data_IF_894239283263
#
_entry.id   IF_894239283263
#
_cell.length_a   1.000
_cell.length_b   1.000
_cell.length_c   1.000
_cell.angle_alpha   90.00
_cell.angle_beta   90.00
_cell.angle_gamma   90.00
#
_symmetry.space_group_name_H-M   'P 1'
#
loop_
_entity.id
_entity.type
_entity.pdbx_description
1 polymer ?
#
# COMPACT_ATOMS: atom_id res chain seq x y z
N UNK A 1 -10.10 14.34 -22.35
CA UNK A 1 -9.15 14.15 -21.48
C UNK A 1 -7.80 14.76 -21.30
N UNK A 2 -7.28 15.08 -20.16
CA UNK A 2 -5.98 15.91 -19.98
C UNK A 2 -5.50 15.52 -19.26
N UNK A 3 -3.85 15.60 -19.37
CA UNK A 3 -2.99 14.97 -18.72
C UNK A 3 -1.60 15.74 -18.61
N UNK A 4 -1.48 15.90 -17.41
CA UNK A 4 -0.31 17.13 -16.47
C UNK A 4 0.87 16.60 -15.80
N UNK A 5 2.01 16.94 -15.89
CA UNK A 5 2.91 16.73 -15.09
C UNK A 5 2.70 17.13 -13.42
N UNK A 6 2.80 16.50 -12.28
CA UNK A 6 2.51 17.07 -10.92
C UNK A 6 3.45 16.38 -10.20
N UNK A 7 3.53 16.82 -8.93
CA UNK A 7 4.96 16.03 -8.12
C UNK A 7 4.41 15.17 -6.87
N UNK A 8 4.75 14.20 -6.40
CA UNK A 8 4.23 13.52 -5.33
C UNK A 8 5.56 13.54 -4.12
N UNK A 9 4.99 13.00 -2.93
CA UNK A 9 5.41 13.60 -1.93
C UNK A 9 6.87 13.19 -1.40
N UNK A 10 7.98 12.90 -2.28
CA UNK A 10 9.19 13.03 -2.45
C UNK A 10 9.98 14.29 -3.45
N UNK A 11 8.80 15.34 -3.83
CA UNK A 11 9.18 16.16 -5.01
C UNK A 11 10.00 15.26 -6.62
N UNK A 12 9.56 14.23 -6.62
CA UNK A 12 9.66 13.78 -8.12
C UNK A 12 8.25 13.90 -8.79
N UNK A 13 8.51 14.02 -10.16
CA UNK A 13 7.65 14.50 -11.33
C UNK A 13 6.77 12.63 -11.51
N UNK A 14 5.00 13.21 -11.11
CA UNK A 14 4.69 12.10 -11.94
C UNK A 14 3.01 12.72 -12.39
N UNK A 15 2.58 11.61 -12.81
CA UNK A 15 0.96 11.68 -13.68
C UNK A 15 -0.33 12.19 -13.10
N UNK A 16 -0.53 13.39 -13.29
CA UNK A 16 -2.23 13.28 -12.71
C UNK A 16 -2.74 13.33 -14.55
N UNK A 17 -4.10 12.60 -14.10
CA UNK A 17 -4.98 13.26 -15.62
C UNK A 17 -6.39 13.95 -15.29
N UNK A 18 -6.94 14.61 -16.01
CA UNK A 18 -7.99 15.09 -16.01
C UNK A 18 -9.36 14.50 -16.92
N UNK A 19 -10.44 14.13 -16.19
CA UNK A 19 -10.96 13.84 -17.03
C UNK A 19 -12.47 14.58 -17.54
N UNK A 20 -12.71 15.35 -18.42
CA UNK A 20 -14.10 15.83 -18.28
C UNK A 20 -15.18 15.80 -19.62
N UNK A 21 -16.45 15.06 -18.60
CA UNK A 21 -17.53 14.74 -19.16
C UNK A 21 -18.79 16.12 -20.07
N UNK A 22 -19.27 15.80 -20.86
CA UNK A 22 -20.19 16.98 -21.96
C UNK A 22 -20.88 17.34 -20.86
N UNK A 23 -21.34 16.91 -19.71
CA UNK A 23 -22.62 17.87 -18.73
C UNK A 23 -21.75 18.57 -17.78
N UNK A 24 -20.12 19.08 -18.14
CA UNK A 24 -19.85 20.05 -17.56
C UNK A 24 -18.79 19.94 -16.48
N UNK A 25 -18.94 18.19 -16.01
CA UNK A 25 -18.54 17.45 -14.83
C UNK A 25 -17.09 17.65 -15.13
N UNK A 26 -15.83 17.40 -14.34
CA UNK A 26 -14.36 17.29 -14.43
C UNK A 26 -13.97 16.38 -13.01
N UNK A 27 -13.00 15.47 -13.02
CA UNK A 27 -12.33 14.99 -11.89
C UNK A 27 -10.80 14.67 -12.40
N UNK A 28 -10.07 14.68 -11.66
CA UNK A 28 -8.89 14.85 -11.34
C UNK A 28 -8.52 13.61 -10.40
N UNK A 29 -7.37 12.56 -11.12
CA UNK A 29 -6.30 11.15 -10.05
C UNK A 29 -5.28 11.58 -10.51
N UNK A 30 -4.35 11.37 -9.82
CA UNK A 30 -2.80 11.54 -9.65
C UNK A 30 -2.10 9.66 -9.47
N UNK A 31 -1.55 9.33 -10.18
CA UNK A 31 -0.91 7.80 -10.17
C UNK A 31 0.37 8.32 -8.87
N UNK A 32 0.34 7.74 -8.03
CA UNK A 32 1.83 7.44 -6.91
C UNK A 32 2.66 6.64 -7.28
N UNK A 33 3.77 6.72 -6.73
CA UNK A 33 5.24 6.01 -7.28
C UNK A 33 5.98 5.30 -6.20
N UNK A 34 6.71 4.22 -6.41
CA UNK A 34 7.39 3.59 -5.70
C UNK A 34 8.59 3.85 -5.67
N UNK A 35 9.41 3.64 -3.91
CA UNK A 35 10.70 3.98 -3.99
C UNK A 35 11.62 2.71 -4.51
N UNK A 36 10.81 1.66 -3.81
CA UNK A 36 11.36 -0.04 -4.59
C UNK A 36 10.11 -0.16 -5.32
N UNK A 37 10.70 -1.04 -6.26
CA UNK A 37 9.58 -1.51 -7.16
C UNK A 37 9.60 -3.36 -7.37
N UNK A 38 8.60 -3.80 -7.71
CA UNK A 38 8.97 -5.46 -7.42
C UNK A 38 9.22 -5.65 -9.13
N UNK A 39 10.13 -6.95 -9.84
CA UNK A 39 10.43 -7.24 -11.05
C UNK A 39 9.13 -6.66 -12.11
N UNK A 40 8.20 -7.53 -11.35
CA UNK A 40 6.85 -7.64 -12.29
C UNK A 40 5.70 -6.59 -12.30
N UNK A 41 5.85 -5.28 -11.15
CA UNK A 41 5.49 -4.44 -11.26
C UNK A 41 5.00 -3.83 -12.91
N UNK A 42 3.85 -3.19 -13.49
CA UNK A 42 3.74 -2.62 -14.55
C UNK A 42 4.19 -1.72 -14.65
N UNK A 43 4.97 -1.22 -15.43
CA UNK A 43 5.60 0.00 -16.04
C UNK A 43 5.63 1.52 -15.73
N UNK A 44 6.16 2.19 -14.89
CA UNK A 44 6.27 3.59 -14.66
C UNK A 44 6.93 4.48 -15.89
N UNK A 45 6.33 4.75 -17.04
CA UNK A 45 7.36 5.31 -18.18
C UNK A 45 7.46 6.79 -17.61
N UNK A 46 9.02 6.87 -17.72
CA UNK A 46 9.81 8.30 -17.60
C UNK A 46 10.72 8.19 -18.28
N UNK A 47 11.04 10.02 -18.88
CA UNK A 47 11.66 10.14 -20.28
C UNK A 47 12.99 9.59 -19.84
N UNK A 48 13.81 9.66 -19.00
CA UNK A 48 15.14 8.94 -18.60
C UNK A 48 15.94 10.58 -19.24
N UNK A 49 15.49 11.51 -19.87
CA UNK A 49 16.18 12.85 -20.05
C UNK A 49 17.16 13.32 -19.08
N UNK A 50 18.36 12.79 -18.61
CA UNK A 50 19.34 13.67 -17.32
C UNK A 50 18.79 15.13 -17.42
N UNK A 51 19.08 15.86 -18.60
CA UNK A 51 19.04 17.24 -18.45
C UNK A 51 17.10 17.81 -17.83
N UNK A 52 16.27 17.17 -17.44
CA UNK A 52 15.55 17.25 -17.05
C UNK A 52 14.86 16.63 -15.85
N UNK A 53 14.61 16.59 -14.26
CA UNK A 53 14.46 16.24 -13.59
C UNK A 53 14.99 15.09 -13.33
N UNK A 54 16.21 15.25 -13.48
CA UNK A 54 17.42 14.22 -13.42
C UNK A 54 17.05 12.52 -14.18
N UNK A 55 16.26 12.90 -14.82
CA UNK A 55 15.42 11.77 -16.33
C UNK A 55 14.67 11.31 -15.78
N UNK A 56 13.67 11.85 -14.86
CA UNK A 56 12.44 11.61 -13.66
C UNK A 56 11.25 12.30 -14.03
N UNK A 57 11.18 12.82 -15.67
CA UNK A 57 10.26 13.75 -15.79
C UNK A 57 9.39 12.77 -16.84
N UNK A 58 8.06 12.96 -16.49
CA UNK A 58 6.70 11.65 -16.98
C UNK A 58 6.06 12.86 -18.46
N UNK A 59 6.73 13.56 -18.73
CA UNK A 59 6.66 14.37 -20.69
C UNK A 59 5.90 12.95 -21.17
N UNK A 60 6.74 11.88 -21.61
CA UNK A 60 5.83 11.10 -22.44
C UNK A 60 4.73 10.62 -22.06
N UNK A 61 4.86 9.91 -20.78
CA UNK A 61 3.36 9.65 -20.30
C UNK A 61 2.48 10.44 -21.05
N UNK A 62 2.17 12.15 -19.98
CA UNK A 62 1.53 12.56 -20.48
C UNK A 62 1.25 12.94 -21.42
N UNK A 63 1.90 12.84 -22.95
CA UNK A 63 2.02 13.18 -24.42
C UNK A 63 0.87 11.81 -24.75
N UNK A 64 1.33 10.79 -24.01
CA UNK A 64 0.45 9.41 -24.27
C UNK A 64 -1.29 9.77 -23.93
N UNK A 65 -0.96 10.29 -22.87
CA UNK A 65 -2.80 10.92 -22.59
C UNK A 65 -3.43 11.70 -23.34
N UNK A 66 -2.76 12.95 -23.70
CA UNK A 66 -3.03 14.00 -24.19
C UNK A 66 -3.33 14.11 -26.03
N UNK A 67 -2.56 12.65 -26.57
CA UNK A 67 -2.30 12.51 -28.10
C UNK A 67 -3.23 11.17 -28.48
N UNK A 68 -3.13 10.46 -27.82
CA UNK A 68 -3.27 8.64 -28.08
C UNK A 68 -4.63 8.25 -27.27
N UNK A 69 -4.67 8.66 -25.71
CA UNK A 69 -5.33 7.99 -24.96
C UNK A 69 -6.82 9.40 -25.13
N UNK A 70 -6.59 10.65 -25.08
CA UNK A 70 -7.45 11.14 -24.99
C UNK A 70 -8.06 11.02 -26.61
N UNK A 71 -8.11 10.91 -27.68
CA UNK A 71 -8.92 10.54 -28.52
C UNK A 71 -9.29 9.28 -28.97
N UNK A 72 -8.88 8.54 -28.20
CA UNK A 72 -9.33 6.88 -28.46
C UNK A 72 -11.04 7.38 -27.19
N UNK A 73 -10.74 7.97 -26.31
CA UNK A 73 -11.69 7.74 -25.03
C UNK A 73 -13.17 9.20 -25.34
N UNK A 74 -12.48 9.67 -27.06
CA UNK A 74 -13.80 10.88 -26.72
C UNK A 74 -15.46 10.04 -27.16
N UNK A 75 -16.10 10.60 -26.63
CA UNK A 75 -17.65 10.20 -26.31
C UNK A 75 -17.77 8.96 -25.84
N UNK A 76 -17.04 8.12 -25.22
CA UNK A 76 -17.53 7.32 -24.22
C UNK A 76 -18.09 7.36 -22.83
N UNK A 77 -19.19 6.34 -22.91
CA UNK A 77 -19.82 6.31 -21.47
C UNK A 77 -19.24 6.17 -20.21
N UNK A 78 -18.74 7.13 -19.38
CA UNK A 78 -17.94 7.17 -17.86
C UNK A 78 -18.36 6.07 -17.09
N UNK A 79 -19.86 5.95 -17.10
CA UNK A 79 -19.99 4.58 -16.32
C UNK A 79 -19.81 3.08 -16.54
N UNK A 80 -19.32 3.41 -17.91
CA UNK A 80 -18.71 1.72 -18.68
C UNK A 80 -17.36 2.03 -18.03
N UNK A 81 -16.87 1.94 -17.06
CA UNK A 81 -15.30 1.55 -16.47
C UNK A 81 -14.69 0.77 -17.12
N UNK A 82 -15.34 -0.48 -17.34
CA UNK A 82 -14.29 -1.83 -17.96
C UNK A 82 -14.14 -1.38 -18.82
N UNK A 83 -15.16 -1.18 -20.02
CA UNK A 83 -14.48 -0.95 -21.14
C UNK A 83 -13.51 0.53 -21.28
N UNK A 84 -13.33 1.63 -21.01
CA UNK A 84 -12.53 2.17 -21.04
C UNK A 84 -10.92 1.71 -20.54
N UNK A 85 -11.22 1.19 -19.64
CA UNK A 85 -9.87 0.39 -19.29
C UNK A 85 -9.27 -0.92 -20.16
N UNK A 86 -10.48 -1.20 -20.67
CA UNK A 86 -9.87 -2.32 -21.97
C UNK A 86 -9.49 -1.45 -23.12
N UNK A 87 -10.08 -0.21 -23.35
CA UNK A 87 -9.51 0.04 -24.69
C UNK A 87 -8.20 0.52 -24.19
N UNK A 88 -7.99 1.45 -22.66
CA UNK A 88 -6.51 1.78 -22.55
C UNK A 88 -5.29 0.34 -23.32
N UNK A 89 -5.68 -0.89 -22.21
CA UNK A 89 -5.31 -1.98 -22.73
C UNK A 89 -4.87 -2.49 -23.64
N UNK A 90 -5.34 -2.11 -24.60
CA UNK A 90 -5.61 -2.23 -26.17
C UNK A 90 -4.64 -1.62 -26.71
N UNK A 91 -5.23 -0.30 -26.35
CA UNK A 91 -3.94 0.93 -26.73
C UNK A 91 -2.37 1.08 -26.61
N UNK A 92 -2.33 0.14 -25.54
CA UNK A 92 -0.76 0.38 -25.22
C UNK A 92 -0.33 -1.46 -25.80
N UNK A 93 -1.48 -1.79 -25.98
CA UNK A 93 -0.71 -3.48 -26.50
C UNK A 93 0.65 -4.36 -26.00
N UNK A 94 0.63 -4.14 -24.79
CA UNK A 94 1.63 -4.77 -23.96
C UNK A 94 1.48 -5.66 -22.47
N UNK A 95 2.15 -6.51 -21.80
CA UNK A 95 1.47 -6.91 -20.58
C UNK A 95 1.85 -5.76 -19.56
N UNK A 96 2.98 -5.27 -19.65
CA UNK A 96 3.25 -4.72 -18.67
C UNK A 96 3.28 -3.08 -18.52
N UNK A 97 1.91 -2.47 -19.53
CA UNK A 97 2.27 -0.96 -20.20
C UNK A 97 3.08 -0.39 -20.41
N UNK A 98 4.20 -0.74 -21.28
CA UNK A 98 5.56 -0.38 -21.68
C UNK A 98 5.31 0.63 -22.58
N UNK A 99 4.33 0.61 -23.19
CA UNK A 99 4.06 1.99 -24.24
C UNK A 99 3.37 3.08 -24.12
N UNK A 100 2.09 3.13 -23.31
CA UNK A 100 1.67 4.21 -22.66
C UNK A 100 2.13 4.64 -21.35
N UNK A 101 2.31 3.53 -20.48
CA UNK A 101 2.81 3.77 -19.01
C UNK A 101 1.63 3.49 -17.93
N UNK A 102 1.92 2.75 -17.11
CA UNK A 102 1.19 2.14 -16.27
C UNK A 102 0.74 3.35 -15.31
N UNK A 103 1.43 4.17 -15.09
CA UNK A 103 1.32 5.83 -14.53
C UNK A 103 -0.03 7.09 -15.46
N UNK A 104 0.35 6.51 -16.27
CA UNK A 104 -0.84 7.27 -17.63
C UNK A 104 -1.98 6.90 -17.69
N UNK A 105 -1.87 5.10 -17.51
CA UNK A 105 -3.58 4.29 -17.45
C UNK A 105 -4.40 4.69 -16.61
N UNK A 106 -3.27 4.35 -15.22
CA UNK A 106 -4.03 4.61 -13.94
C UNK A 106 -4.75 5.82 -13.97
N UNK A 107 -3.65 7.07 -14.21
CA UNK A 107 -4.23 8.21 -13.85
C UNK A 107 -5.52 8.63 -14.70
N UNK A 108 -5.58 7.58 -15.60
CA UNK A 108 -6.83 8.38 -16.66
C UNK A 108 -7.93 7.13 -15.91
N UNK A 109 -7.93 5.96 -15.61
CA UNK A 109 -8.78 5.20 -15.56
C UNK A 109 -8.98 5.80 -14.06
N UNK A 110 -8.94 6.30 -12.86
CA UNK A 110 -8.86 6.02 -11.55
C UNK A 110 -9.55 8.02 -12.03
N UNK A 111 -9.46 8.82 -12.65
CA UNK A 111 -10.10 10.00 -12.99
C UNK A 111 -11.37 9.77 -13.79
N UNK A 112 -11.47 8.60 -14.43
CA UNK A 112 -13.06 8.06 -15.03
C UNK A 112 -13.57 8.17 -13.97
N UNK A 113 -13.50 6.86 -12.99
CA UNK A 113 -14.18 6.78 -12.28
C UNK A 113 -14.75 7.78 -10.91
N UNK A 114 -14.16 8.61 -10.78
CA UNK A 114 -14.27 10.13 -9.51
C UNK A 114 -15.38 10.62 -11.08
N UNK A 115 -15.09 10.34 -12.08
CA UNK A 115 -16.24 11.57 -12.69
C UNK A 115 -17.28 10.92 -12.85
N UNK A 116 -17.46 9.90 -13.31
CA UNK A 116 -18.88 8.73 -13.00
C UNK A 116 -19.39 8.80 -11.74
N UNK A 117 -18.81 8.45 -10.55
CA UNK A 117 -19.05 9.03 -9.41
C UNK A 117 -20.04 10.33 -9.77
N UNK A 118 -19.50 11.56 -9.76
CA UNK A 118 -20.18 12.44 -9.32
C UNK A 118 -20.90 12.89 -10.53
N UNK A 119 -20.89 12.70 -11.56
CA UNK A 119 -21.96 12.31 -12.82
C UNK A 119 -23.38 11.62 -12.37
N UNK A 120 -23.22 10.59 -11.41
CA UNK A 120 -24.05 9.65 -10.89
C UNK A 120 -24.40 10.77 -9.61
N UNK A 121 -23.76 11.72 -9.24
CA UNK A 121 -24.32 12.03 -7.78
C UNK A 121 -23.97 11.48 -6.44
N UNK A 122 -22.93 10.72 -6.38
CA UNK A 122 -22.49 9.66 -5.00
C UNK A 122 -21.41 9.53 -5.00
N UNK A 123 -21.27 9.87 -3.60
CA UNK A 123 -19.53 9.61 -3.27
C UNK A 123 -18.62 8.26 -4.09
N UNK A 124 -17.35 8.61 -4.42
CA UNK A 124 -16.70 7.65 -4.85
C UNK A 124 -17.06 6.17 -4.86
N UNK A 125 -16.92 5.78 -3.18
CA UNK A 125 -16.93 4.64 -2.58
C UNK A 125 -18.40 4.16 -2.80
N UNK A 126 -19.53 4.66 -3.03
CA UNK A 126 -20.72 4.12 -3.37
C UNK A 126 -20.89 4.11 -4.72
N UNK A 127 -20.59 4.72 -5.50
CA UNK A 127 -20.19 4.31 -7.30
C UNK A 127 -19.39 2.95 -6.83
N UNK A 128 -18.44 2.66 -6.68
CA UNK A 128 -16.86 1.65 -6.91
C UNK A 128 -18.18 0.40 -6.06
N UNK A 129 -18.60 0.32 -5.30
CA UNK A 129 -19.42 -0.92 -4.11
C UNK A 129 -21.14 -0.58 -3.93
N UNK A 130 -21.61 -1.59 -3.68
CA UNK A 130 -22.58 -1.76 -3.07
C UNK A 130 -23.07 -2.29 -1.15
N UNK A 131 -22.21 -2.62 -0.91
CA UNK A 131 -21.49 -2.87 0.61
C UNK A 131 -20.57 -2.70 0.63
N UNK A 132 -20.69 -2.18 2.17
CA UNK A 132 -19.43 -1.58 2.94
C UNK A 132 -18.64 -1.77 4.19
N UNK A 133 -17.36 -1.81 4.69
CA UNK A 133 -17.24 -1.87 6.09
C UNK A 133 -15.65 -0.80 5.52
N UNK A 134 -15.38 -0.64 7.02
CA UNK A 134 -14.14 0.52 7.44
C UNK A 134 -12.91 -0.22 7.17
N UNK A 135 -12.03 0.00 6.47
CA UNK A 135 -10.91 -0.79 7.09
C UNK A 135 -9.81 -0.72 8.26
N UNK A 136 -9.04 -1.51 9.03
CA UNK A 136 -8.34 -1.14 10.21
C UNK A 136 -7.20 -0.73 9.62
N UNK A 137 -6.64 0.55 9.85
CA UNK A 137 -5.06 1.11 9.52
C UNK A 137 -4.25 0.32 10.08
N UNK A 138 -3.38 0.00 9.24
CA UNK A 138 -1.85 -0.43 9.37
C UNK A 138 -0.99 0.75 9.56
N UNK A 139 -0.72 1.48 10.90
CA UNK A 139 0.12 2.62 10.86
C UNK A 139 1.81 2.26 10.66
N UNK A 140 2.43 2.81 9.72
CA UNK A 140 4.12 2.48 9.96
C UNK A 140 4.66 3.67 11.23
N UNK A 141 4.84 3.08 12.16
CA UNK A 141 5.35 4.19 13.37
C UNK A 141 6.83 3.90 13.75
N UNK A 142 8.00 3.23 13.52
CA UNK A 142 8.90 3.04 13.03
C UNK A 142 9.67 2.48 11.66
N UNK A 143 10.87 3.46 11.26
CA UNK A 143 11.09 2.71 9.66
C UNK A 143 12.59 2.37 10.40
N UNK A 144 12.68 1.64 8.93
CA UNK A 144 14.00 0.92 9.01
C UNK A 144 14.56 0.27 7.69
N UNK A 145 15.68 -0.46 7.49
CA UNK A 145 15.73 -0.81 5.91
C UNK A 145 16.02 0.16 5.29
N UNK A 146 15.32 0.47 3.46
CA UNK A 146 15.47 1.31 3.07
C UNK A 146 15.31 2.74 2.98
N UNK A 147 13.77 2.13 4.19
CA UNK A 147 12.91 3.72 4.25
C UNK A 147 14.01 4.38 5.63
N UNK A 148 15.34 4.55 6.20
CA UNK A 148 15.78 4.81 6.94
C UNK A 148 17.09 4.56 7.23
N UNK A 149 17.98 5.86 8.17
CA UNK A 149 19.90 5.47 7.90
C UNK A 149 19.51 5.23 9.16
N UNK A 150 19.53 3.42 9.60
CA UNK A 150 19.84 2.81 10.49
C UNK A 150 20.21 1.43 10.77
N UNK A 151 20.18 1.03 11.72
CA UNK A 151 21.20 -0.77 11.64
C UNK A 151 19.92 -1.28 11.39
N UNK A 152 18.39 -1.02 11.00
CA UNK A 152 17.34 -2.20 11.22
C UNK A 152 17.37 -2.96 9.99
N UNK A 153 17.14 -3.81 9.73
CA UNK A 153 16.87 -4.96 8.59
C UNK A 153 15.43 -5.04 8.24
N UNK A 154 14.62 -4.65 9.14
CA UNK A 154 12.93 -4.66 9.05
C UNK A 154 12.63 -3.68 8.70
N UNK A 155 12.07 -2.90 7.33
CA UNK A 155 11.26 -1.71 6.79
C UNK A 155 10.78 -0.91 7.47
N UNK A 156 9.53 -2.10 7.77
CA UNK A 156 8.67 -1.10 8.25
C UNK A 156 7.99 -1.98 9.58
N UNK A 157 7.90 -0.96 10.70
CA UNK A 157 7.55 -1.37 12.28
C UNK A 157 6.09 -0.92 12.13
N UNK A 158 4.91 -1.21 12.44
CA UNK A 158 3.38 -1.31 11.97
C UNK A 158 2.62 -1.41 13.07
N UNK A 159 1.63 -0.64 13.60
CA UNK A 159 0.61 -0.68 14.57
C UNK A 159 -0.69 -1.07 13.86
N UNK A 160 -1.29 -1.85 14.42
CA UNK A 160 -2.98 -2.26 14.03
C UNK A 160 -3.69 -2.35 15.13
N UNK A 161 -4.67 -1.42 15.20
CA UNK A 161 -5.90 -1.68 16.34
C UNK A 161 -6.71 -2.52 16.47
N UNK A 162 -6.19 -3.88 16.73
CA UNK A 162 -7.30 -4.69 16.49
C UNK A 162 -8.79 -4.13 16.89
N UNK A 163 -8.62 -3.93 18.25
CA UNK A 163 -10.03 -3.85 19.40
C UNK A 163 -11.04 -2.52 18.97
N UNK A 164 -10.80 -2.09 17.83
CA UNK A 164 -11.30 -0.55 17.82
C UNK A 164 -12.74 -0.77 17.38
N UNK A 165 -13.73 0.02 17.63
CA UNK A 165 -14.80 -0.63 17.89
C UNK A 165 -15.51 0.28 16.63
N UNK A 166 -14.75 1.53 15.89
CA UNK A 166 -15.16 2.21 14.74
C UNK A 166 -13.71 3.28 14.30
N UNK A 167 -13.91 3.73 12.90
CA UNK A 167 -12.68 4.32 12.49
C UNK A 167 -12.36 5.38 13.48
N UNK A 168 -12.95 6.59 13.53
CA UNK A 168 -12.38 7.41 14.87
C UNK A 168 -11.59 6.76 16.23
N UNK A 169 -12.10 5.72 16.92
CA UNK A 169 -11.52 4.99 17.83
C UNK A 169 -9.97 4.17 17.62
N UNK A 170 -10.27 3.53 15.95
CA UNK A 170 -9.24 3.46 15.82
C UNK A 170 -8.15 4.41 15.63
N UNK A 171 -7.98 5.29 15.18
CA UNK A 171 -7.34 6.57 14.80
C UNK A 171 -6.72 6.84 16.26
N UNK A 172 -7.56 7.06 17.52
CA UNK A 172 -7.37 7.47 18.99
C UNK A 172 -6.52 6.72 19.61
N UNK A 173 -6.60 5.08 19.11
CA UNK A 173 -5.50 4.22 19.36
C UNK A 173 -4.31 4.36 19.14
N UNK A 174 -4.11 4.57 17.67
CA UNK A 174 -3.05 4.69 16.94
C UNK A 174 -2.20 5.84 17.51
N UNK A 175 -3.27 7.23 17.24
CA UNK A 175 -2.32 8.57 17.67
C UNK A 175 -1.75 8.60 19.18
N UNK A 176 -2.39 8.04 19.75
CA UNK A 176 -2.28 7.43 21.86
C UNK A 176 -0.72 6.70 22.24
N UNK A 177 -0.43 5.97 20.89
CA UNK A 177 0.61 4.86 21.05
C UNK A 177 1.37 5.67 20.59
N UNK A 178 1.29 6.33 19.31
CA UNK A 178 2.13 7.41 18.14
C UNK A 178 2.97 8.13 19.22
N UNK A 179 2.37 8.76 20.16
CA UNK A 179 2.55 9.81 21.43
C UNK A 179 3.40 9.43 22.16
N UNK A 180 3.26 8.01 22.96
CA UNK A 180 3.59 7.55 24.04
C UNK A 180 5.29 6.74 23.33
N UNK A 181 5.33 6.40 21.81
CA UNK A 181 6.30 6.29 21.29
C UNK A 181 7.63 7.49 21.30
N UNK A 182 6.77 8.72 21.05
CA UNK A 182 7.55 10.05 20.37
C UNK A 182 8.10 9.92 22.06
N UNK A 183 7.27 10.29 22.92
CA UNK A 183 8.06 10.27 24.30
C UNK A 183 8.65 9.38 25.25
N UNK A 184 8.65 8.31 24.82
CA UNK A 184 10.20 7.11 24.74
C UNK A 184 11.00 7.36 24.35
N UNK A 185 10.88 7.79 22.89
CA UNK A 185 12.39 7.98 21.82
C UNK A 185 13.11 9.24 22.37
N UNK A 186 12.33 9.91 22.97
CA UNK A 186 13.06 11.49 23.57
C UNK A 186 13.29 11.41 24.84
N UNK A 187 13.04 10.34 25.74
CA UNK A 187 13.45 10.09 26.91
C UNK A 187 14.97 9.66 26.76
N UNK A 188 15.12 8.75 26.12
CA UNK A 188 16.16 8.12 25.44
C UNK A 188 17.40 9.00 24.28
N UNK A 189 17.07 10.19 24.40
CA UNK A 189 17.18 11.04 23.57
C UNK A 189 18.03 10.61 22.04
N UNK A 190 16.62 10.01 21.81
CA UNK A 190 16.88 9.32 20.41
C UNK A 190 16.42 10.25 19.38
N UNK A 191 16.34 10.52 18.16
CA UNK A 191 15.77 11.30 17.42
C UNK A 191 14.22 11.17 17.01
N UNK A 192 13.40 12.12 16.64
CA UNK A 192 11.47 11.41 16.37
C UNK A 192 11.50 12.50 15.42
N UNK A 193 12.79 12.53 14.57
CA UNK A 193 12.79 12.86 12.70
C UNK A 193 11.44 12.04 11.98
N UNK A 194 10.73 12.02 11.04
CA UNK A 194 9.82 11.29 10.27
C UNK A 194 10.53 10.73 9.11
N UNK A 195 10.66 9.51 8.19
CA UNK A 195 10.84 9.37 6.84
C UNK A 195 9.43 9.29 6.39
N UNK A 196 9.84 8.97 5.18
CA UNK A 196 8.81 8.86 3.88
C UNK A 196 7.43 8.88 3.98
N UNK A 197 7.29 7.57 4.87
CA UNK A 197 5.91 7.51 5.75
C UNK A 197 5.08 7.87 6.52
N UNK A 198 5.48 8.85 7.46
CA UNK A 198 5.42 9.17 8.48
C UNK A 198 6.03 9.00 9.90
N UNK A 199 6.20 7.65 10.01
CA UNK A 199 7.04 6.53 11.38
C UNK A 199 8.52 7.47 11.79
N UNK A 200 8.47 7.25 12.52
CA UNK A 200 9.78 7.98 13.52
C UNK A 200 10.82 7.26 12.56
N UNK A 201 11.96 8.09 12.72
CA UNK A 201 13.62 6.96 12.02
C UNK A 201 14.64 7.29 13.10
N UNK A 202 14.81 6.67 14.72
CA UNK A 202 15.44 6.41 14.99
C UNK A 202 16.65 5.68 15.23
N UNK A 203 17.89 6.45 15.62
CA UNK A 203 18.49 5.49 15.38
C UNK A 203 18.88 3.76 16.89
N UNK A 204 18.37 2.45 16.37
CA UNK A 204 18.59 1.71 16.76
C UNK A 204 19.01 0.80 16.28
N UNK A 205 19.76 0.03 16.79
CA UNK A 205 20.29 -1.31 16.55
C UNK A 205 19.97 -2.71 16.05
N UNK A 206 18.98 -3.13 16.96
CA UNK A 206 18.49 -4.00 16.42
C UNK A 206 16.76 -4.29 16.36
N UNK A 207 16.29 -5.40 15.60
CA UNK A 207 14.79 -5.41 15.45
C UNK A 207 14.15 -5.71 16.80
N UNK A 208 14.60 -6.18 17.50
CA UNK A 208 14.21 -6.42 19.14
C UNK A 208 13.63 -5.57 19.56
N UNK A 209 14.45 -4.30 20.13
CA UNK A 209 14.59 -3.23 20.76
C UNK A 209 13.44 -2.50 19.77
N UNK A 210 13.43 -2.47 18.08
CA UNK A 210 12.29 -1.51 18.02
C UNK A 210 11.08 -2.13 18.88
N UNK A 211 10.64 -3.62 18.35
CA UNK A 211 9.58 -4.23 18.81
C UNK A 211 9.56 -3.85 20.51
N UNK A 212 10.44 -4.03 21.21
CA UNK A 212 10.24 -3.90 22.68
C UNK A 212 9.76 -2.09 23.14
N UNK A 213 10.25 -1.24 22.24
CA UNK A 213 9.71 0.03 22.24
C UNK A 213 8.48 -0.05 22.08
N UNK A 214 7.92 -0.03 20.83
CA UNK A 214 6.43 -0.59 20.56
C UNK A 214 5.31 -1.08 21.49
N UNK A 215 6.22 -2.54 22.12
CA UNK A 215 5.04 -2.55 23.28
C UNK A 215 5.21 -1.93 24.43
N UNK A 216 6.25 -1.09 24.77
CA UNK A 216 6.28 -0.11 25.55
C UNK A 216 5.53 1.00 25.63
N UNK A 217 5.42 1.42 24.35
CA UNK A 217 4.59 2.84 24.00
C UNK A 217 2.79 2.50 24.38
N UNK A 218 2.44 0.66 23.95
CA UNK A 218 0.88 0.21 23.54
C UNK A 218 0.68 0.22 25.22
N UNK A 219 1.86 -0.03 26.13
CA UNK A 219 1.55 -0.46 27.89
C UNK A 219 1.38 1.09 28.08
N UNK A 220 2.25 1.75 28.23
CA UNK A 220 1.97 3.54 28.28
C UNK A 220 0.79 3.95 27.90
N UNK A 221 0.34 3.45 26.90
CA UNK A 221 -1.32 3.98 26.29
C UNK A 221 -2.36 3.24 26.78
N UNK A 222 -2.52 2.58 28.41
CA UNK A 222 -3.25 1.62 28.49
C UNK A 222 -4.42 0.85 28.00
N UNK A 223 -3.05 0.46 26.48
CA UNK A 223 -3.95 -0.61 25.86
C UNK A 223 -2.94 -2.12 26.01
N UNK A 224 -3.72 -2.78 25.70
CA UNK A 224 -3.09 -4.39 25.77
C UNK A 224 -2.52 -4.47 24.53
N UNK A 225 -1.02 -5.19 24.73
CA UNK A 225 -0.33 -5.14 23.41
C UNK A 225 -0.65 -6.63 22.99
N UNK A 226 -1.23 -7.11 22.02
CA UNK A 226 -1.78 -8.74 20.88
C UNK A 226 -3.44 -8.57 21.42
N UNK A 227 -4.05 -7.76 22.37
CA UNK A 227 -5.49 -7.82 21.97
C UNK A 227 -5.76 -6.53 21.66
N UNK A 228 -5.54 -5.24 21.87
CA UNK A 228 -6.22 -3.82 21.54
C UNK A 228 -5.39 -3.78 20.64
N UNK A 229 -3.66 -3.82 20.26
CA UNK A 229 -2.84 -3.27 19.77
C UNK A 229 -2.05 -4.75 19.02
N UNK A 230 -2.11 -4.57 17.83
CA UNK A 230 -1.08 -5.52 17.36
C UNK A 230 0.30 -5.17 16.63
N UNK A 231 1.16 -5.88 16.15
CA UNK A 231 2.40 -5.07 15.42
C UNK A 231 2.17 -6.20 14.22
N UNK A 232 2.41 -5.31 13.17
CA UNK A 232 2.79 -5.48 12.18
C UNK A 232 3.95 -5.13 11.19
N UNK A 233 4.78 -6.32 10.20
CA UNK A 233 5.83 -6.19 9.45
C UNK A 233 5.63 -6.05 8.43
N UNK A 234 6.84 -5.59 7.81
CA UNK A 234 6.68 -5.01 6.50
C UNK A 234 8.43 -5.18 6.48
N UNK A 235 9.24 -6.48 5.82
CA UNK A 235 10.34 -6.96 5.86
C UNK A 235 10.99 -6.17 4.85
N UNK A 236 10.34 -6.05 3.68
CA UNK A 236 10.73 -5.97 2.31
C UNK A 236 12.08 -6.69 1.73
N UNK A 237 11.91 -8.22 1.58
CA UNK A 237 12.70 -8.99 1.91
C UNK A 237 14.05 -9.19 0.54
N UNK A 238 13.62 -8.35 -0.31
CA UNK A 238 14.01 -8.60 -1.89
C UNK A 238 15.70 -7.49 -1.67
N UNK A 239 15.30 -6.91 -0.69
CA UNK A 239 16.98 -5.84 -0.19
C UNK A 239 17.57 -7.00 0.58
N UNK A 240 17.49 -7.68 1.44
CA UNK A 240 18.09 -8.49 2.56
C UNK A 240 18.66 -9.72 1.93
N UNK A 241 17.86 -10.38 0.74
CA UNK A 241 18.71 -11.54 0.20
C UNK A 241 20.09 -11.07 -0.73
N UNK A 242 21.18 -11.71 -0.46
CA UNK A 242 22.95 -12.01 -0.91
C UNK A 242 22.81 -13.11 -2.19
N UNK A 243 24.15 -12.57 -3.22
CA UNK A 243 24.20 -13.51 -4.00
C UNK A 243 24.27 -15.35 -3.83
N UNK A 244 24.26 -15.48 -2.78
CA UNK A 244 24.37 -16.98 -2.03
C UNK A 244 22.84 -17.62 -1.37
N UNK A 245 21.54 -16.40 -2.17
CA UNK A 245 20.34 -17.55 -1.95
C UNK A 245 20.16 -17.06 0.14
N UNK A 246 21.21 -16.28 0.82
CA UNK A 246 21.27 -16.15 2.44
C UNK A 246 20.20 -14.75 2.70
N UNK A 247 19.79 -14.52 3.35
CA UNK A 247 19.18 -13.29 4.06
C UNK A 247 20.35 -12.63 5.26
N UNK A 248 19.80 -11.09 5.10
CA UNK A 248 20.34 -10.73 6.48
C UNK A 248 19.30 -10.79 7.47
N UNK A 249 20.00 -10.96 8.90
CA UNK A 249 18.54 -11.37 9.26
C UNK A 249 18.90 -9.87 10.88
N UNK A 250 20.23 -9.81 10.80
CA UNK A 250 20.44 -8.29 11.25
C UNK A 250 21.84 -8.22 11.41
N UNK A 251 22.23 -6.56 11.31
CA UNK A 251 23.40 -6.20 11.50
C UNK A 251 24.20 -6.78 10.19
N UNK A 252 24.29 -6.95 9.11
CA UNK A 252 24.92 -8.24 8.10
C UNK A 252 25.75 -9.34 8.75
N UNK A 253 24.98 -10.05 9.49
CA UNK A 253 25.05 -11.18 9.71
C UNK A 253 23.58 -12.09 8.60
N UNK A 254 24.35 -12.76 7.46
CA UNK A 254 23.09 -13.61 6.48
C UNK A 254 23.42 -14.92 7.46
N UNK A 255 21.85 -15.71 7.08
CA UNK A 255 21.19 -17.02 7.25
C UNK A 255 20.57 -17.41 5.97
N UNK A 256 20.61 -19.01 6.69
CA UNK A 256 19.91 -19.55 5.44
C UNK A 256 18.08 -19.58 5.75
N UNK A 257 17.49 -19.57 4.54
CA UNK A 257 15.81 -19.74 4.61
C UNK A 257 15.59 -20.54 5.78
N UNK A 258 15.78 -21.44 6.37
CA UNK A 258 15.44 -22.26 7.59
C UNK A 258 15.83 -21.61 9.13
N UNK A 259 16.82 -21.32 9.22
CA UNK A 259 17.59 -20.03 10.29
C UNK A 259 16.43 -18.82 10.14
N UNK A 260 16.33 -18.13 9.45
CA UNK A 260 15.20 -17.00 9.19
C UNK A 260 13.94 -17.13 9.52
N UNK A 261 13.41 -18.49 9.07
CA UNK A 261 11.86 -19.06 9.50
C UNK A 261 12.17 -19.09 11.15
N UNK A 262 13.07 -19.87 11.57
CA UNK A 262 12.92 -20.19 13.01
C UNK A 262 13.27 -18.77 13.64
N UNK A 263 14.18 -18.11 12.95
CA UNK A 263 13.78 -16.25 13.81
C UNK A 263 12.55 -15.72 13.85
N UNK A 264 12.12 -15.54 12.29
CA UNK A 264 10.46 -14.99 12.53
C UNK A 264 9.71 -15.56 13.51
N UNK A 265 9.42 -16.91 13.47
CA UNK A 265 9.14 -18.49 14.36
C UNK A 265 9.37 -17.39 16.16
N UNK A 266 10.66 -16.90 16.43
CA UNK A 266 11.23 -16.54 17.73
C UNK A 266 10.20 -15.48 17.89
N UNK A 267 10.24 -14.42 16.83
CA UNK A 267 10.12 -12.99 17.13
C UNK A 267 8.11 -13.04 17.39
N UNK A 268 7.75 -13.60 16.36
CA UNK A 268 5.82 -13.83 16.25
C UNK A 268 5.59 -14.69 17.93
N UNK A 269 7.18 -15.08 18.69
CA UNK A 269 6.04 -15.79 19.88
C UNK A 269 6.74 -14.99 20.98
N UNK A 270 7.46 -14.24 20.98
CA UNK A 270 7.64 -12.80 22.16
C UNK A 270 7.35 -12.05 21.86
N UNK A 271 6.92 -11.63 20.46
CA UNK A 271 5.98 -10.26 20.70
C UNK A 271 4.56 -10.66 19.89
N UNK A 272 3.43 -9.25 20.05
CA UNK A 272 2.41 -9.25 19.72
C UNK A 272 2.09 -9.33 17.83
N UNK A 273 3.11 -9.56 17.19
CA UNK A 273 3.15 -9.67 16.12
C UNK A 273 1.94 -10.88 15.35
N UNK A 274 1.32 -9.98 14.25
CA UNK A 274 0.19 -10.43 13.47
C UNK A 274 0.18 -10.29 12.24
N UNK A 275 1.00 -10.13 11.52
CA UNK A 275 1.15 -9.69 10.02
C UNK A 275 3.03 -9.49 9.99
N UNK A 276 3.04 -9.94 9.19
CA UNK A 276 4.66 -10.02 8.44
C UNK A 276 4.57 -9.83 6.56
N UNK A 277 5.04 -8.84 6.10
CA UNK A 277 4.73 -8.71 4.70
C UNK A 277 6.19 -8.83 4.02
N UNK A 278 6.20 -9.09 2.76
CA UNK A 278 7.17 -9.56 1.95
C UNK A 278 8.82 -10.50 3.08
N UNK A 279 8.45 -11.57 3.82
CA UNK A 279 9.59 -12.00 4.50
C UNK A 279 10.46 -12.56 3.55
N UNK A 280 10.07 -12.57 2.41
CA UNK A 280 11.14 -13.74 1.49
C UNK A 280 10.95 -12.91 0.48
N UNK A 281 12.40 -13.22 -0.36
CA UNK A 281 12.29 -12.29 -1.67
C UNK A 281 11.55 -13.06 -2.92
N UNK A 282 10.99 -11.88 -3.95
CA UNK A 282 9.50 -12.20 -4.60
C UNK A 282 9.88 -13.49 -5.46
N UNK A 283 10.50 -14.42 -5.55
CA UNK A 283 10.91 -14.89 -6.14
C UNK A 283 10.91 -16.69 -5.62
N UNK A 284 11.19 -16.34 -4.31
CA UNK A 284 12.07 -17.56 -3.43
C UNK A 284 10.43 -18.42 -2.87
N UNK A 285 9.72 -18.79 -3.91
CA UNK A 285 8.25 -19.67 -3.56
C UNK A 285 8.55 -20.64 -2.56
N UNK A 286 9.61 -20.88 -2.48
CA UNK A 286 9.51 -22.28 -1.56
C UNK A 286 9.77 -21.95 0.05
N UNK A 287 10.53 -20.43 0.16
CA UNK A 287 10.40 -20.12 1.42
C UNK A 287 9.20 -19.45 1.91
N UNK A 288 8.66 -18.67 0.66
CA UNK A 288 7.24 -18.48 1.18
C UNK A 288 5.86 -19.57 1.52
N UNK A 289 6.37 -20.81 0.88
CA UNK A 289 5.51 -21.61 1.28
C UNK A 289 6.12 -22.86 2.72
N UNK A 290 7.23 -22.28 3.21
CA UNK A 290 7.49 -22.47 4.61
C UNK A 290 6.94 -22.01 5.55
N UNK A 291 7.56 -20.98 5.39
CA UNK A 291 6.67 -19.89 6.51
C UNK A 291 5.60 -19.57 6.21
N UNK A 292 4.22 -19.90 5.90
CA UNK A 292 3.10 -19.68 5.50
C UNK A 292 2.52 -21.24 6.38
N UNK A 293 3.01 -22.28 6.34
CA UNK A 293 2.93 -23.45 6.65
C UNK A 293 3.41 -23.52 8.24
N UNK A 294 4.63 -22.46 8.69
CA UNK A 294 5.18 -22.62 10.11
C UNK A 294 4.28 -21.60 10.87
N UNK A 295 3.72 -20.46 10.32
CA UNK A 295 3.50 -19.42 11.41
C UNK A 295 1.86 -18.92 10.97
N UNK A 296 1.64 -19.23 9.08
CA UNK A 296 0.10 -18.45 8.47
C UNK A 296 -0.81 -18.76 9.83
N UNK A 297 -1.02 -19.59 10.44
CA UNK A 297 -2.27 -20.24 10.80
C UNK A 297 -2.69 -18.59 12.27
N UNK A 298 -1.50 -18.37 12.37
CA UNK A 298 -2.16 -17.19 13.39
C UNK A 298 -1.21 -16.01 13.00
N UNK A 299 -0.46 -15.83 12.19
CA UNK A 299 0.34 -14.93 11.71
C UNK A 299 -0.42 -14.39 9.85
N UNK A 300 -0.39 -13.68 9.63
CA UNK A 300 -0.87 -13.14 8.29
C UNK A 300 0.35 -12.67 7.47
N UNK A 301 0.22 -13.85 6.85
CA UNK A 301 1.46 -13.79 5.28
C UNK A 301 1.25 -12.71 4.47
N UNK A 302 2.21 -11.55 4.12
CA UNK A 302 1.44 -10.64 3.07
C UNK A 302 2.35 -10.44 1.99
N UNK A 303 1.86 -11.06 0.68
CA UNK A 303 2.87 -10.68 -0.41
C UNK A 303 2.44 -9.02 -1.10
N UNK A 304 3.25 -8.17 -1.13
CA UNK A 304 3.77 -7.32 -1.75
C UNK A 304 4.38 -7.42 -3.26
N UNK A 305 5.57 -7.22 -3.03
CA UNK A 305 6.45 -8.12 -4.34
C UNK A 305 6.48 -9.41 -4.62
N UNK A 306 6.14 -10.09 -3.95
CA UNK A 306 5.15 -11.62 -4.27
C UNK A 306 4.47 -11.38 -5.38
N UNK A 307 3.19 -10.54 -5.12
CA UNK A 307 2.51 -10.46 -6.14
C UNK A 307 1.94 -9.35 -6.98
N UNK A 308 2.54 -8.52 -6.53
CA UNK A 308 2.75 -7.03 -7.40
C UNK A 308 1.35 -6.69 -8.11
N UNK A 309 0.60 -6.67 -7.42
CA UNK A 309 -1.47 -6.84 -7.77
C UNK A 309 -1.52 -7.84 -8.81
N UNK A 310 -0.40 -8.57 -9.33
CA UNK A 310 -0.61 -9.12 -10.72
C UNK A 310 -1.81 -10.39 -10.28
N UNK A 311 -2.75 -10.79 -11.22
CA UNK A 311 -3.36 -12.05 -11.14
C UNK A 311 -3.23 -13.29 -11.32
N UNK A 312 -2.19 -13.65 -12.36
CA UNK A 312 -1.22 -14.38 -12.69
C UNK A 312 0.07 -15.09 -11.17
N UNK A 313 0.19 -14.15 -10.58
CA UNK A 313 1.45 -14.43 -9.51
C UNK A 313 0.39 -14.54 -8.25
N UNK A 314 -0.85 -13.85 -8.09
CA UNK A 314 -1.76 -14.28 -6.89
C UNK A 314 -2.25 -15.62 -7.46
N UNK A 315 -2.38 -16.80 -8.80
CA UNK A 315 -3.18 -17.41 -9.06
C UNK A 315 -2.09 -18.36 -8.28
N UNK A 316 -1.11 -18.39 -8.54
CA UNK A 316 0.43 -19.00 -8.32
C UNK A 316 0.69 -19.27 -6.87
N UNK A 317 0.55 -18.39 -6.43
CA UNK A 317 0.73 -18.12 -4.74
C UNK A 317 -0.67 -19.05 -3.94
N UNK A 318 -1.95 -18.48 -4.55
CA UNK A 318 -3.30 -19.47 -4.16
C UNK A 318 -3.21 -21.06 -4.03
N UNK A 319 -2.79 -21.23 -5.39
CA UNK A 319 -2.60 -23.13 -5.71
C UNK A 319 -1.24 -23.22 -4.89
N UNK A 320 0.19 -22.36 -4.83
CA UNK A 320 1.06 -22.98 -4.02
C UNK A 320 0.72 -22.58 -2.55
N UNK A 321 -0.28 -21.68 -2.32
CA UNK A 321 -0.59 -21.55 -0.34
C UNK A 321 0.67 -21.01 0.26
N UNK A 322 1.26 -20.09 -0.46
CA UNK A 322 2.71 -19.54 -0.66
C UNK A 322 2.54 -18.12 0.35
N UNK A 323 1.50 -17.91 0.85
CA UNK A 323 1.04 -16.72 1.47
C UNK A 323 -0.56 -16.68 1.75
N UNK A 324 -1.00 -15.97 2.79
CA UNK A 324 -2.99 -15.80 3.13
C UNK A 324 -3.47 -14.44 3.18
N UNK A 325 -2.44 -13.44 2.28
CA UNK A 325 -2.84 -12.31 2.46
C UNK A 325 -2.36 -11.75 1.31
N UNK A 326 -2.57 -10.83 0.85
CA UNK A 326 -2.03 -9.44 -0.26
C UNK A 326 -2.76 -7.90 0.12
N UNK A 327 -1.35 -7.55 -0.28
CA UNK A 327 -1.11 -5.78 -0.58
C UNK A 327 -1.45 -5.56 -2.10
N UNK A 328 -2.33 -4.21 -2.10
CA UNK A 328 -2.88 -4.10 -3.26
C UNK A 328 -2.85 -2.55 -3.64
N UNK A 329 -1.99 -2.89 -4.73
CA UNK A 329 -1.26 -1.35 -4.93
C UNK A 329 -1.99 -0.89 -6.32
N UNK A 330 -3.09 -0.13 -6.79
CA UNK A 330 -3.39 0.21 -8.19
C UNK A 330 -2.16 0.44 -8.96
N UNK A 331 -1.19 1.09 -8.93
CA UNK A 331 -0.32 1.38 -9.88
C UNK A 331 0.11 0.47 -10.15
N UNK A 332 0.47 -0.63 -9.49
CA UNK A 332 1.82 -1.97 -9.54
C UNK A 332 0.68 -2.63 -10.98
N UNK A 333 -0.56 -2.53 -11.28
CA UNK A 333 -1.05 -3.02 -12.07
C UNK A 333 -1.58 -2.46 -13.33
N UNK A 334 -2.15 -1.01 -12.90
CA UNK A 334 -2.32 0.16 -14.03
C UNK A 334 -3.24 0.28 -14.57
N UNK A 335 -4.65 -0.22 -13.97
CA UNK A 335 -6.04 0.33 -14.35
C UNK A 335 -6.68 -0.51 -13.40
N UNK A 336 -8.23 0.42 -12.73
CA UNK A 336 -9.17 0.41 -11.63
C UNK A 336 -9.38 -1.17 -11.95
N UNK A 337 -10.19 -1.77 -13.47
CA UNK A 337 -10.83 -2.63 -13.52
C UNK A 337 -10.01 -4.00 -13.10
N UNK A 338 -8.18 -4.20 -13.87
CA UNK A 338 -7.62 -5.09 -13.03
C UNK A 338 -7.71 -5.62 -11.46
N UNK A 339 -7.12 -4.03 -10.78
CA UNK A 339 -7.25 -4.20 -9.26
C UNK A 339 -8.61 -4.63 -9.17
N UNK A 340 -9.31 -4.36 -9.27
CA UNK A 340 -10.88 -4.78 -8.97
C UNK A 340 -11.10 -6.36 -8.70
N UNK A 341 -10.35 -7.19 -10.45
CA UNK A 341 -10.26 -8.31 -10.38
C UNK A 341 -9.52 -9.07 -9.64
N UNK A 342 -8.21 -8.53 -9.53
CA UNK A 342 -6.96 -8.78 -8.12
C UNK A 342 -8.28 -9.08 -6.95
N UNK A 343 -8.36 -7.60 -6.34
CA UNK A 343 -9.01 -7.96 -4.95
C UNK A 343 -10.09 -9.32 -5.06
N UNK A 344 -11.05 -9.57 -6.21
CA UNK A 344 -12.14 -10.57 -6.47
C UNK A 344 -11.57 -11.97 -6.22
N UNK A 345 -10.57 -11.57 -7.24
CA UNK A 345 -9.86 -13.33 -6.86
C UNK A 345 -9.08 -13.30 -5.78
N UNK A 346 -8.35 -12.40 -4.65
CA UNK A 346 -7.87 -12.64 -3.39
C UNK A 346 -8.92 -13.06 -2.44
N UNK A 347 -10.28 -12.54 -2.18
CA UNK A 347 -11.39 -12.95 -1.13
C UNK A 347 -11.99 -14.04 -1.86
N UNK A 348 -12.04 -14.70 -3.48
CA UNK A 348 -12.85 -16.01 -3.50
C UNK A 348 -12.02 -17.17 -3.08
N UNK A 349 -10.41 -16.73 -2.83
CA UNK A 349 -9.10 -17.39 -1.88
C UNK A 349 -9.47 -17.47 -0.57
N UNK A 350 -10.34 -17.00 -0.16
CA UNK A 350 -9.87 -16.45 1.22
C UNK A 350 -8.47 -16.14 1.73
N UNK A 351 -7.97 -15.24 0.53
CA UNK A 351 -7.08 -14.24 1.26
C UNK A 351 -7.27 -13.33 1.51
N UNK A 352 -6.76 -12.45 2.65
CA UNK A 352 -7.37 -11.23 2.98
C UNK A 352 -6.81 -9.68 1.97
N UNK A 353 -7.18 -8.73 2.17
CA UNK A 353 -6.52 -7.62 1.59
C UNK A 353 -6.18 -6.28 1.89
N UNK A 354 -5.25 -5.68 1.60
CA UNK A 354 -4.64 -4.63 2.71
C UNK A 354 -4.50 -3.41 1.08
N UNK A 355 -5.24 -2.50 0.80
CA UNK A 355 -5.09 -1.67 0.12
C UNK A 355 -3.91 -0.64 0.60
N UNK A 356 -3.09 -0.60 -0.25
CA UNK A 356 -2.00 0.15 0.17
C UNK A 356 -1.52 1.81 -0.84
N UNK A 357 -0.88 2.41 -0.23
CA UNK A 357 -0.27 3.40 -0.49
C UNK A 357 1.14 3.19 -1.31
N UNK A 358 1.80 4.15 -1.61
CA UNK A 358 3.10 3.98 -1.87
C UNK A 358 4.12 4.82 -1.83
N UNK A 359 5.50 4.38 -1.44
CA UNK A 359 6.67 5.66 -0.73
C UNK A 359 6.30 7.04 -0.78
N UNK A 360 6.28 7.21 -2.43
CA UNK A 360 6.03 8.46 -3.74
C UNK A 360 4.73 8.61 -3.38
N UNK A 361 3.79 8.77 -2.44
CA UNK A 361 2.17 9.40 -2.12
C UNK A 361 1.74 10.38 -2.59
N UNK A 362 0.30 11.08 -3.05
CA UNK A 362 0.16 12.42 -3.42
C UNK A 362 -0.73 12.48 -2.62
N UNK A 363 -1.21 14.01 -2.50
CA UNK A 363 -2.99 13.76 -1.81
C UNK A 363 -4.27 13.23 -2.60
N UNK A 364 -4.08 12.76 -3.44
CA UNK A 364 -5.26 11.88 -4.08
C UNK A 364 -5.75 10.94 -2.78
N UNK A 365 -6.69 11.07 -2.61
CA UNK A 365 -7.51 10.05 -1.66
C UNK A 365 -8.17 8.34 -2.06
N UNK A 366 -8.04 8.34 -3.19
CA UNK A 366 -8.78 7.09 -3.94
C UNK A 366 -8.62 5.51 -3.53
N UNK A 367 -7.56 5.52 -2.72
CA UNK A 367 -7.56 4.15 -1.97
C UNK A 367 -8.20 4.24 -0.71
N UNK A 368 -8.73 5.19 -0.62
CA UNK A 368 -9.20 5.08 0.83
C UNK A 368 -10.84 4.87 0.42
N UNK A 369 -11.27 5.46 -0.49
CA UNK A 369 -12.44 4.98 -1.52
C UNK A 369 -12.83 3.64 -1.67
N UNK A 370 -11.53 3.15 -2.76
CA UNK A 370 -11.43 1.98 -2.54
C UNK A 370 -11.38 0.46 -1.91
N UNK A 371 -10.68 1.09 -0.46
CA UNK A 371 -10.56 0.19 0.30
C UNK A 371 -11.98 -0.03 1.15
N UNK A 372 -13.18 0.72 1.67
CA UNK A 372 -14.49 1.16 1.40
C UNK A 372 -15.32 0.09 0.61
N UNK A 373 -15.49 0.62 -0.67
CA UNK A 373 -15.61 -0.28 -1.58
C UNK A 373 -16.01 -1.32 -2.13
N UNK A 374 -14.21 -1.85 -1.64
CA UNK A 374 -14.34 -3.45 -1.68
C UNK A 374 -14.26 -4.30 -0.53
N UNK A 375 -15.05 -3.70 0.64
CA UNK A 375 -14.54 -4.16 1.72
C UNK A 375 -13.28 -4.77 2.06
N UNK A 376 -12.36 -4.21 2.12
CA UNK A 376 -10.56 -4.68 2.49
C UNK A 376 -10.59 -4.66 3.66
N UNK A 377 -10.38 -5.91 4.11
CA UNK A 377 -10.46 -5.88 5.40
C UNK A 377 -9.14 -4.66 6.32
N UNK A 378 -8.45 -4.01 5.57
CA UNK A 378 -7.00 -3.18 6.34
C UNK A 378 -6.83 -2.19 4.88
N UNK A 379 -6.08 -1.22 5.55
CA UNK A 379 -5.42 -0.11 4.50
C UNK A 379 -3.90 -0.04 5.28
N UNK A 380 -2.38 0.06 3.94
CA UNK A 380 -1.59 0.59 4.59
C UNK A 380 -1.49 1.64 4.03
N UNK A 381 -1.64 2.93 4.93
CA UNK A 381 -1.06 4.38 4.38
C UNK A 381 -0.54 5.43 5.11
N UNK A 382 0.93 4.78 5.70
CA UNK A 382 1.60 5.49 6.44
C UNK A 382 1.29 5.78 7.78
N UNK A 383 1.58 6.77 8.50
CA UNK A 383 1.65 7.22 10.28
C UNK A 383 0.45 8.47 10.08
N UNK A 384 0.25 8.72 11.22
CA UNK A 384 -0.52 10.19 11.33
C UNK A 384 0.30 11.43 11.02
N UNK A 385 1.57 11.34 10.38
CA UNK A 385 2.49 12.29 10.05
C UNK A 385 2.31 12.55 8.44
N UNK A 386 2.75 13.75 7.87
CA UNK A 386 2.78 14.12 6.13
C UNK A 386 1.17 14.07 6.22
N UNK A 387 1.05 15.03 4.96
CA UNK A 387 -0.52 15.45 4.66
C UNK A 387 -0.87 14.12 3.57
N UNK A 388 -0.18 13.92 2.79
CA UNK A 388 -0.60 12.95 1.66
C UNK A 388 -1.17 11.95 2.32
N UNK A 389 -0.34 11.63 3.30
CA UNK A 389 -0.97 10.26 4.81
C UNK A 389 -2.44 10.45 5.55
N UNK A 390 -2.01 11.57 6.23
CA UNK A 390 -3.14 12.01 6.89
C UNK A 390 -4.70 12.46 6.12
N UNK A 391 -4.52 12.61 4.40
CA UNK A 391 -5.63 12.56 3.77
C UNK A 391 -6.60 11.72 3.76
N UNK A 392 -6.04 10.41 3.67
CA UNK A 392 -6.23 9.34 3.34
C UNK A 392 -7.30 8.87 4.71
N UNK A 393 -6.69 8.57 6.10
CA UNK A 393 -7.48 9.00 6.72
C UNK A 393 -8.88 10.14 7.12
N UNK A 394 -8.38 11.22 7.04
CA UNK A 394 -9.04 11.92 7.04
C UNK A 394 -10.34 12.08 5.79
N UNK A 395 -10.24 10.80 4.86
CA UNK A 395 -11.05 10.72 4.01
C UNK A 395 -11.64 9.61 4.28
N UNK A 396 -11.27 8.77 5.28
CA UNK A 396 -11.82 7.44 5.55
C UNK A 396 -13.15 8.11 7.05
N UNK A 397 -12.63 9.10 7.96
CA UNK A 397 -13.28 9.72 8.69
C UNK A 397 -14.94 10.02 8.25
N UNK A 398 -14.53 10.64 7.46
CA UNK A 398 -15.73 11.42 6.16
C UNK A 398 -16.67 10.52 5.78
N UNK A 399 -16.26 9.42 5.10
CA UNK A 399 -16.56 8.24 4.99
C UNK A 399 -17.58 7.41 6.26
N UNK A 400 -16.91 7.49 7.25
CA UNK A 400 -17.54 7.05 8.32
C UNK A 400 -18.73 7.73 8.77
N UNK A 401 -18.50 9.25 9.16
CA UNK A 401 -19.28 9.97 9.64
C UNK A 401 -20.62 9.56 7.95
N UNK A 402 -20.34 9.59 6.90
CA UNK A 402 -21.72 9.92 5.73
C UNK A 402 -22.03 7.92 6.09
N UNK A 403 -21.80 7.65 6.33
CA UNK A 403 -22.19 5.95 6.29
C UNK A 403 -23.14 5.83 7.59
N UNK A 404 -22.75 6.70 8.46
CA UNK A 404 -22.93 6.47 9.74
C UNK A 404 -23.06 5.40 10.99
N UNK A 405 -24.15 5.13 11.97
CA UNK A 405 -23.77 4.12 12.82
C UNK A 405 -24.15 2.29 12.48
N UNK A 406 -24.35 2.46 11.03
CA UNK A 406 -24.82 0.87 10.06
C UNK A 406 -23.37 0.58 9.50
N UNK A 407 -22.07 0.89 9.72
CA UNK A 407 -21.00 0.91 9.28
C UNK A 407 -20.30 0.30 10.51
N UNK A 408 -19.75 -1.11 9.88
CA UNK A 408 -18.38 -1.86 11.11
C UNK A 408 -17.30 -1.44 10.47
N UNK A 409 -16.56 -1.81 11.66
CA UNK A 409 -15.29 -2.01 11.35
C UNK A 409 -14.85 -3.75 10.55
N UNK A 410 -14.17 -3.51 9.62
CA UNK A 410 -13.77 -4.86 9.16
C UNK A 410 -13.17 -5.78 10.07
N UNK A 411 -13.59 -6.86 9.46
CA UNK A 411 -12.93 -8.34 10.94
C UNK A 411 -11.76 -8.80 9.77
N UNK A 412 -10.88 -9.26 10.69
CA UNK A 412 -9.32 -9.87 10.18
C UNK A 412 -9.38 -11.86 10.96
#
# INVERSE_FOLDING_TARGET
>A
VKGRQVFDSRGNPTVEAEVFLDNGISATAISPSGASTGAFEAHELRDQNKNKFLGKSVNNAVENINNKISSKLKDLNSDDQSNLDNILLKLDGTENKTNLGANATLAVSLANAKCSALSNKKSLFKNLGKSFSLPIPLMNIINGGAHADNDLNIQEFMIRPDSANNFMDAIEKCFIVIQNLKKLLQSKKMLTNVGDEGGFAPSINTNEEALELIVQAIEKSNLKPGKDVVICLDVAANELLNENGEYSIQSKSFAPVDDVINYYKKLTSNYPIKSIEDPFAEDDWNAWKKITNTVGNNVQIVGDDLFVTNPKRLDKGIKEKSANSILVKPNQIGTLTETLEVISMAKKANFKTIISHRSGDTEDTFIADLAVATMSSQIKTGSLARSERVAKYNRLLRIEEELGNQVKMAKI
#
